data_IF_278004500920
#
_entry.id   IF_278004500920
#
_cell.length_a   1.000
_cell.length_b   1.000
_cell.length_c   1.000
_cell.angle_alpha   90.00
_cell.angle_beta   90.00
_cell.angle_gamma   90.00
#
_symmetry.space_group_name_H-M   'P 1'
#
loop_
_entity.id
_entity.type
_entity.pdbx_description
1 polymer ?
#
# COMPACT_ATOMS: atom_id res chain seq x y z
N UNK A 1 -8.89 20.26 -16.47
CA UNK A 1 -10.25 21.23 -16.62
C UNK A 1 -9.51 22.85 -17.33
N UNK A 2 -8.91 23.34 -16.25
CA UNK A 2 -8.75 24.99 -16.17
C UNK A 2 -8.22 25.53 -17.10
N UNK A 3 -6.69 24.51 -17.82
CA UNK A 3 -6.02 24.37 -18.89
C UNK A 3 -6.83 24.28 -20.24
N UNK A 4 -7.83 22.91 -20.28
CA UNK A 4 -8.48 22.78 -21.02
C UNK A 4 -9.02 23.69 -21.41
N UNK A 5 -10.30 24.55 -20.70
CA UNK A 5 -10.87 25.73 -21.04
C UNK A 5 -10.53 27.01 -21.28
N UNK A 6 -9.18 27.19 -21.26
CA UNK A 6 -8.33 28.33 -21.64
C UNK A 6 -8.14 27.71 -23.29
N UNK A 7 -7.47 26.71 -23.67
CA UNK A 7 -7.53 25.76 -25.14
C UNK A 7 -8.37 26.33 -25.81
N UNK A 8 -9.13 26.01 -25.06
CA UNK A 8 -11.29 25.62 -25.85
C UNK A 8 -11.31 27.29 -26.16
N UNK A 9 -10.97 28.21 -25.11
CA UNK A 9 -11.34 29.79 -25.55
C UNK A 9 -12.54 30.17 -24.19
N UNK A 10 -12.52 28.94 -23.46
CA UNK A 10 -13.93 29.09 -22.36
C UNK A 10 -13.45 30.00 -21.17
N UNK A 11 -14.30 30.42 -20.24
CA UNK A 11 -13.82 31.19 -19.39
C UNK A 11 -13.56 30.25 -18.36
N UNK A 12 -12.73 30.45 -17.62
CA UNK A 12 -11.78 29.69 -16.47
C UNK A 12 -13.06 29.03 -14.95
N UNK A 13 -14.24 29.71 -15.01
CA UNK A 13 -14.81 29.72 -13.97
C UNK A 13 -16.50 30.57 -14.61
N UNK A 14 -17.24 30.43 -14.07
CA UNK A 14 -19.06 31.29 -14.05
C UNK A 14 -19.09 31.73 -12.94
N UNK A 15 -19.87 32.76 -12.12
CA UNK A 15 -20.65 33.23 -11.38
C UNK A 15 -21.52 31.56 -11.21
N UNK A 16 -21.48 30.86 -9.83
CA UNK A 16 -22.09 30.01 -8.87
C UNK A 16 -21.95 28.47 -9.70
N UNK A 17 -21.09 28.41 -10.36
CA UNK A 17 -20.44 27.19 -11.20
C UNK A 17 -19.82 26.51 -10.10
N UNK A 18 -20.26 25.06 -10.10
CA UNK A 18 -19.86 24.00 -9.37
C UNK A 18 -18.91 22.95 -10.08
N UNK A 19 -17.95 22.37 -9.99
CA UNK A 19 -17.24 21.61 -10.47
C UNK A 19 -18.13 20.79 -11.57
N UNK A 20 -19.00 19.67 -11.08
CA UNK A 20 -19.80 19.24 -12.20
C UNK A 20 -20.16 19.89 -13.15
N UNK A 21 -20.92 21.04 -13.18
CA UNK A 21 -21.43 22.12 -13.98
C UNK A 21 -20.19 22.87 -14.73
N UNK A 22 -19.09 22.59 -14.38
CA UNK A 22 -17.33 23.11 -15.06
C UNK A 22 -17.72 21.96 -16.00
N UNK A 23 -17.54 20.82 -15.24
CA UNK A 23 -17.13 19.50 -16.25
C UNK A 23 -17.84 19.31 -17.75
N UNK A 24 -19.47 19.70 -17.37
CA UNK A 24 -20.44 19.23 -17.91
C UNK A 24 -20.61 20.56 -19.22
N UNK A 25 -19.84 21.77 -18.98
CA UNK A 25 -20.07 22.57 -20.00
C UNK A 25 -18.53 22.37 -20.85
N UNK A 26 -17.85 21.88 -20.15
CA UNK A 26 -16.21 21.52 -20.95
C UNK A 26 -16.65 20.43 -22.02
N UNK A 27 -17.51 19.01 -21.27
CA UNK A 27 -18.06 18.35 -22.26
C UNK A 27 -19.13 18.34 -23.31
N UNK A 28 -19.75 20.00 -22.94
CA UNK A 28 -20.78 20.57 -24.25
C UNK A 28 -19.79 21.28 -25.41
N UNK A 29 -18.40 21.75 -24.62
CA UNK A 29 -17.86 22.35 -26.19
C UNK A 29 -16.59 21.15 -26.98
N UNK A 30 -16.25 20.44 -26.00
CA UNK A 30 -15.48 19.19 -26.85
C UNK A 30 -16.25 17.64 -26.07
N UNK A 31 -16.88 17.16 -26.88
CA UNK A 31 -17.07 15.84 -26.40
C UNK A 31 -16.40 14.41 -25.90
N UNK A 32 -15.20 14.89 -27.17
CA UNK A 32 -14.22 13.74 -26.92
C UNK A 32 -13.33 14.38 -25.50
N UNK A 33 -12.91 15.19 -24.97
CA UNK A 33 -12.47 15.44 -24.09
C UNK A 33 -12.34 14.65 -22.95
N UNK A 34 -11.12 14.44 -22.42
CA UNK A 34 -11.17 13.15 -21.61
C UNK A 34 -10.67 13.92 -20.25
N UNK A 35 -11.76 13.78 -19.19
CA UNK A 35 -11.80 14.16 -18.10
C UNK A 35 -11.69 13.43 -16.74
N UNK A 36 -10.73 13.52 -16.33
CA UNK A 36 -10.64 12.27 -14.96
C UNK A 36 -11.96 11.81 -14.19
N UNK A 37 -12.11 13.18 -13.37
CA UNK A 37 -13.34 13.34 -12.88
C UNK A 37 -14.66 11.82 -13.72
N UNK A 38 -14.78 12.44 -15.20
CA UNK A 38 -16.08 11.76 -16.08
C UNK A 38 -15.45 10.30 -15.93
N UNK A 39 -13.87 9.97 -16.48
CA UNK A 39 -13.44 9.30 -16.77
C UNK A 39 -13.78 8.08 -15.63
N UNK A 40 -13.16 8.56 -14.03
CA UNK A 40 -13.74 7.80 -13.09
C UNK A 40 -14.93 7.34 -12.74
N UNK A 41 -16.06 7.83 -12.88
CA UNK A 41 -17.73 7.91 -12.96
C UNK A 41 -17.85 7.04 -14.01
N UNK A 42 -17.42 7.07 -15.12
CA UNK A 42 -17.62 6.04 -16.23
C UNK A 42 -17.00 4.45 -16.30
N UNK A 43 -15.91 4.41 -15.39
CA UNK A 43 -15.44 3.23 -14.74
C UNK A 43 -16.02 2.88 -13.49
N UNK A 44 -16.69 3.55 -12.67
CA UNK A 44 -17.38 2.94 -11.65
C UNK A 44 -18.51 2.54 -11.82
N UNK A 45 -19.28 2.98 -13.46
CA UNK A 45 -20.49 2.38 -13.35
C UNK A 45 -20.02 0.75 -14.14
N UNK A 46 -18.85 0.91 -14.84
CA UNK A 46 -18.55 -0.76 -15.31
C UNK A 46 -18.94 -1.66 -14.58
N UNK A 47 -19.35 -2.90 -14.81
CA UNK A 47 -19.61 -4.30 -14.32
C UNK A 47 -18.90 -4.99 -13.88
N UNK A 48 -17.41 -4.34 -14.59
CA UNK A 48 -16.16 -5.23 -14.15
C UNK A 48 -15.38 -4.36 -13.05
N UNK A 49 -15.60 -3.36 -13.13
CA UNK A 49 -14.75 -2.24 -12.24
C UNK A 49 -15.53 -1.93 -10.55
N UNK A 50 -16.85 -2.63 -10.23
CA UNK A 50 -17.97 -2.21 -9.14
C UNK A 50 -17.26 -3.18 -8.05
N UNK A 51 -16.63 -3.76 -8.13
CA UNK A 51 -15.36 -4.14 -6.92
C UNK A 51 -14.30 -3.85 -6.72
N UNK A 52 -14.01 -2.85 -7.30
CA UNK A 52 -12.29 -2.44 -7.40
C UNK A 52 -12.24 -0.98 -7.38
N UNK A 53 -11.27 -0.47 -6.63
CA UNK A 53 -11.01 0.61 -5.47
C UNK A 53 -10.25 1.19 -6.67
N UNK A 54 -10.37 2.33 -7.08
CA UNK A 54 -9.39 3.27 -8.15
C UNK A 54 -8.27 3.86 -6.98
N UNK A 55 -7.02 3.61 -7.72
CA UNK A 55 -5.96 3.83 -7.03
C UNK A 55 -4.97 5.51 -7.87
N UNK A 56 -4.50 5.99 -6.89
CA UNK A 56 -3.97 7.03 -7.47
C UNK A 56 -2.57 7.19 -8.24
N UNK A 57 -2.42 7.71 -9.20
CA UNK A 57 -1.21 7.32 -10.52
C UNK A 57 -0.10 7.42 -9.65
N UNK A 58 0.45 8.07 -8.80
CA UNK A 58 1.81 8.51 -7.38
C UNK A 58 1.89 6.97 -7.30
N UNK A 59 0.71 6.33 -6.51
CA UNK A 59 0.97 5.44 -5.25
C UNK A 59 0.82 4.09 -6.19
N UNK A 60 0.16 4.16 -7.84
CA UNK A 60 0.55 2.90 -8.20
C UNK A 60 1.84 2.72 -9.11
N UNK A 61 2.86 4.18 -9.33
CA UNK A 61 4.00 4.27 -9.53
C UNK A 61 4.97 3.84 -8.38
N UNK A 62 4.61 4.59 -6.99
CA UNK A 62 5.42 4.10 -6.01
C UNK A 62 5.44 2.68 -5.73
N UNK A 63 4.31 2.17 -5.85
CA UNK A 63 4.52 0.62 -5.69
C UNK A 63 5.26 -0.37 -6.28
N UNK A 64 5.02 0.36 -7.68
CA UNK A 64 5.50 -0.58 -8.72
C UNK A 64 7.05 0.13 -8.79
N UNK A 65 7.71 0.71 -8.00
CA UNK A 65 9.23 1.22 -8.08
C UNK A 65 9.49 0.73 -6.56
N UNK A 66 8.65 0.47 -5.54
CA UNK A 66 8.88 -0.28 -4.29
C UNK A 66 9.36 -2.12 -4.80
N UNK A 67 8.64 -2.54 -5.76
CA UNK A 67 8.19 -4.15 -6.14
C UNK A 67 9.86 -4.02 -6.95
N UNK A 68 10.07 -3.41 -7.50
CA UNK A 68 11.11 -3.47 -8.78
C UNK A 68 12.88 -3.21 -7.57
N UNK A 69 12.79 -2.29 -7.21
CA UNK A 69 13.53 -2.07 -5.99
C UNK A 69 14.00 -3.38 -5.25
N UNK A 70 12.67 -4.19 -4.41
CA UNK A 70 12.59 -5.10 -3.76
C UNK A 70 13.24 -6.18 -4.68
N UNK A 71 12.75 -6.72 -6.15
CA UNK A 71 13.05 -7.96 -6.36
C UNK A 71 14.61 -7.47 -7.33
N UNK A 72 15.01 -6.49 -7.01
CA UNK A 72 17.09 -6.27 -7.42
C UNK A 72 17.50 -7.24 -6.53
N UNK A 73 17.21 -6.92 -5.15
CA UNK A 73 17.90 -8.05 -4.34
C UNK A 73 17.31 -9.65 -4.65
N UNK A 74 18.54 -10.56 -4.42
CA UNK A 74 18.62 -11.87 -4.61
C UNK A 74 18.08 -12.28 -3.18
N UNK A 75 18.37 -11.71 -2.36
CA UNK A 75 18.06 -12.64 -0.63
C UNK A 75 16.69 -11.80 -0.30
N UNK A 76 16.04 -10.75 -0.81
CA UNK A 76 14.83 -10.60 -1.00
C UNK A 76 14.05 -11.33 -1.82
N UNK A 77 14.18 -11.78 -3.01
CA UNK A 77 13.62 -12.34 -4.46
C UNK A 77 13.14 -13.89 -3.55
N UNK A 78 14.48 -14.50 -2.90
CA UNK A 78 14.51 -16.02 -2.42
C UNK A 78 13.45 -15.94 -1.10
N UNK A 79 13.53 -14.94 0.01
CA UNK A 79 12.67 -14.60 0.13
C UNK A 79 11.06 -14.45 0.21
N UNK A 80 10.72 -14.30 -0.67
CA UNK A 80 9.58 -13.95 -1.38
C UNK A 80 9.22 -15.07 -2.47
N UNK A 81 9.92 -15.90 -2.88
CA UNK A 81 9.99 -16.71 -3.67
C UNK A 81 8.88 -17.85 -3.39
N UNK A 82 8.51 -18.16 -2.06
CA UNK A 82 7.56 -19.13 -1.36
C UNK A 82 6.85 -18.84 -0.27
N UNK A 83 5.31 -18.44 -0.18
CA UNK A 83 5.13 -17.83 1.09
C UNK A 83 3.88 -18.34 1.20
N UNK A 84 3.44 -17.98 2.53
CA UNK A 84 2.09 -17.53 2.95
C UNK A 84 2.44 -16.08 3.61
N UNK A 85 1.20 -15.20 1.96
CA UNK A 85 0.89 -13.53 2.40
C UNK A 85 -0.49 -13.25 3.79
N UNK A 86 0.16 -12.23 4.59
CA UNK A 86 -1.17 -12.08 5.17
C UNK A 86 -1.84 -12.70 5.82
N UNK A 87 -0.85 -13.39 6.88
CA UNK A 87 -1.44 -14.48 7.42
C UNK A 87 -1.86 -13.88 8.71
N UNK A 88 -2.89 -14.05 9.09
CA UNK A 88 -3.78 -13.70 10.20
C UNK A 88 -3.66 -15.06 11.05
N UNK A 89 -3.64 -14.12 12.74
CA UNK A 89 -3.77 -15.37 13.79
C UNK A 89 -3.94 -14.62 14.96
N UNK A 90 -5.07 -15.78 15.56
CA UNK A 90 -5.93 -15.16 16.39
C UNK A 90 -5.54 -16.08 17.48
N UNK A 91 -5.38 -15.90 19.00
CA UNK A 91 -4.81 -16.45 19.99
C UNK A 91 -5.67 -15.52 21.44
N UNK A 92 -5.86 -16.76 22.23
CA UNK A 92 -5.99 -15.96 23.65
C UNK A 92 -4.84 -16.10 24.87
N UNK A 93 -4.38 -14.80 25.13
CA UNK A 93 -3.34 -15.16 26.12
C UNK A 93 -3.56 -15.93 27.42
N UNK A 94 -2.83 -16.64 27.84
CA UNK A 94 -3.29 -17.45 29.21
C UNK A 94 -3.04 -16.82 30.17
N UNK A 95 -1.98 -15.75 30.49
CA UNK A 95 -2.06 -15.06 31.30
C UNK A 95 -3.41 -14.17 31.41
N UNK A 96 -3.19 -13.24 30.54
CA UNK A 96 -4.19 -12.04 30.56
C UNK A 96 -5.71 -12.23 30.26
N UNK A 97 -5.57 -13.36 29.74
CA UNK A 97 -7.51 -13.42 28.96
C UNK A 97 -7.72 -12.63 28.02
N UNK A 98 -6.61 -11.97 27.36
CA UNK A 98 -6.94 -10.97 26.68
C UNK A 98 -6.95 -11.77 24.92
N UNK A 99 -7.75 -11.75 23.82
CA UNK A 99 -7.38 -11.73 22.91
C UNK A 99 -6.68 -11.38 22.02
N UNK A 100 -5.54 -11.87 21.00
CA UNK A 100 -4.48 -10.96 20.43
C UNK A 100 -5.04 -11.77 18.82
N UNK A 101 -4.52 -10.52 18.47
CA UNK A 101 -4.23 -10.60 16.58
C UNK A 101 -3.03 -10.21 16.16
N UNK A 102 -2.67 -11.07 15.58
CA UNK A 102 -1.57 -10.29 14.35
C UNK A 102 -2.20 -10.48 13.07
N UNK A 103 -1.15 -10.47 12.43
CA UNK A 103 -1.25 -10.48 10.32
C UNK A 103 0.10 -10.07 10.36
N UNK A 104 0.76 -11.39 10.01
CA UNK A 104 2.59 -11.24 9.52
C UNK A 104 1.81 -11.08 7.81
N UNK A 105 3.14 -10.21 7.38
CA UNK A 105 3.08 -9.90 6.00
C UNK A 105 2.96 -11.28 5.58
N UNK A 106 4.05 -11.84 5.73
CA UNK A 106 4.97 -12.62 4.85
C UNK A 106 5.37 -13.94 5.68
N UNK A 107 5.37 -15.21 5.58
CA UNK A 107 5.82 -16.83 6.32
C UNK A 107 6.27 -17.42 5.13
N UNK A 108 7.50 -17.79 5.62
CA UNK A 108 8.47 -18.33 4.78
C UNK A 108 8.04 -20.24 4.55
N UNK A 109 8.14 -21.27 4.12
CA UNK A 109 8.40 -22.23 4.39
C UNK A 109 9.32 -23.32 5.60
N UNK A 110 10.27 -22.30 5.94
CA UNK A 110 11.02 -22.28 6.86
C UNK A 110 10.87 -21.51 8.15
N UNK A 111 9.41 -21.27 8.14
CA UNK A 111 8.78 -20.56 9.39
C UNK A 111 9.83 -19.66 10.05
N UNK A 112 10.63 -18.56 8.36
CA UNK A 112 10.51 -17.22 9.05
C UNK A 112 9.84 -16.16 8.76
N UNK A 113 9.95 -15.31 9.63
CA UNK A 113 8.56 -14.19 9.38
C UNK A 113 9.09 -13.16 9.30
N UNK A 114 8.54 -12.49 7.92
CA UNK A 114 8.85 -11.33 7.32
C UNK A 114 7.84 -10.01 7.51
N UNK A 115 7.65 -8.46 7.43
CA UNK A 115 7.16 -7.92 7.44
C UNK A 115 7.56 -6.03 6.83
N UNK A 116 6.68 -6.36 5.43
CA UNK A 116 7.32 -5.06 4.65
C UNK A 116 7.12 -3.40 5.44
N UNK A 117 7.97 -3.28 5.66
CA UNK A 117 8.02 -1.36 5.71
C UNK A 117 8.57 -0.26 4.52
N UNK A 118 7.41 0.76 4.26
CA UNK A 118 8.51 1.61 3.70
C UNK A 118 8.96 2.73 4.73
N UNK A 119 10.08 2.72 4.49
CA UNK A 119 10.98 3.85 4.95
C UNK A 119 11.60 5.15 4.14
N UNK A 120 11.98 6.53 5.01
CA UNK A 120 12.72 7.45 4.57
C UNK A 120 14.16 6.66 4.42
N UNK A 121 14.83 5.59 4.80
CA UNK A 121 16.15 5.14 4.66
C UNK A 121 15.95 3.37 4.76
N UNK A 122 16.63 2.74 3.66
CA UNK A 122 16.94 1.31 4.03
C UNK A 122 17.93 0.84 4.75
N UNK A 123 18.86 1.98 4.92
CA UNK A 123 20.34 1.30 5.58
C UNK A 123 20.17 0.60 6.87
N UNK A 124 20.72 -0.54 7.24
CA UNK A 124 20.63 -1.28 8.03
C UNK A 124 21.17 -0.64 9.25
N UNK A 125 22.01 0.31 9.64
CA UNK A 125 22.64 0.61 10.69
C UNK A 125 21.96 2.04 10.73
N UNK A 126 21.77 3.17 9.86
CA UNK A 126 20.36 3.78 10.42
C UNK A 126 18.88 3.70 10.75
N UNK A 127 18.21 2.55 10.28
CA UNK A 127 17.07 1.68 9.82
C UNK A 127 16.98 1.17 11.70
N UNK A 128 17.78 1.01 12.33
CA UNK A 128 18.08 0.37 13.72
C UNK A 128 17.77 1.32 14.96
N UNK A 129 17.63 2.16 14.82
CA UNK A 129 17.45 3.59 15.40
C UNK A 129 15.86 4.14 14.75
N UNK A 130 15.55 3.91 14.00
CA UNK A 130 14.09 4.29 13.74
C UNK A 130 13.45 2.72 14.08
N UNK A 131 13.60 1.88 14.10
CA UNK A 131 12.94 0.50 14.15
C UNK A 131 12.05 0.63 15.65
N UNK A 132 13.52 1.19 16.54
CA UNK A 132 13.35 1.23 18.23
C UNK A 132 12.61 2.54 18.29
N UNK A 133 12.54 3.40 17.79
CA UNK A 133 11.78 5.04 17.88
C UNK A 133 10.34 4.38 17.58
N UNK A 134 9.93 3.18 16.60
CA UNK A 134 8.63 3.06 16.26
C UNK A 134 8.44 1.72 17.65
N UNK A 135 9.18 1.10 17.96
CA UNK A 135 8.84 0.24 18.83
C UNK A 135 8.76 -1.62 17.95
N UNK A 136 9.46 -1.89 17.05
CA UNK A 136 9.45 -2.54 16.12
C UNK A 136 9.76 -3.79 17.10
N UNK A 137 10.76 -3.44 17.47
CA UNK A 137 11.17 -4.63 18.84
C UNK A 137 9.79 -5.36 19.43
N UNK A 138 9.09 -4.96 19.83
CA UNK A 138 7.69 -5.34 20.24
C UNK A 138 6.62 -5.74 19.29
N UNK A 139 6.76 -5.86 17.89
CA UNK A 139 6.02 -5.54 17.16
C UNK A 139 6.89 -7.42 16.57
N UNK A 140 8.08 -7.93 16.73
CA UNK A 140 9.04 -8.97 16.31
C UNK A 140 8.58 -10.06 17.64
N UNK A 141 8.54 -9.49 18.92
CA UNK A 141 8.45 -10.18 20.24
C UNK A 141 6.83 -10.84 19.80
N UNK A 142 6.41 -9.95 19.65
CA UNK A 142 4.04 -10.23 19.87
C UNK A 142 4.12 -10.81 18.41
N UNK A 143 4.74 -10.79 17.42
CA UNK A 143 4.34 -11.81 16.35
C UNK A 143 4.75 -13.03 16.88
N UNK A 144 6.43 -13.16 16.61
CA UNK A 144 6.40 -14.69 17.33
C UNK A 144 5.84 -15.03 18.71
N UNK A 145 5.80 -14.46 19.34
CA UNK A 145 4.91 -15.09 20.81
C UNK A 145 3.25 -15.29 20.28
N UNK A 146 2.70 -14.85 19.29
CA UNK A 146 1.27 -15.22 18.55
C UNK A 146 1.56 -16.23 17.54
N UNK A 147 2.53 -16.06 16.52
CA UNK A 147 2.90 -17.34 16.25
C UNK A 147 2.79 -18.42 16.76
N UNK A 148 3.63 -18.74 17.68
CA UNK A 148 4.06 -19.60 18.70
C UNK A 148 2.31 -20.58 19.00
N UNK A 149 1.88 -19.08 19.83
CA UNK A 149 0.47 -19.87 20.69
C UNK A 149 -0.47 -20.13 19.73
N UNK A 150 -0.58 -20.51 18.32
CA UNK A 150 -1.65 -20.89 17.43
C UNK A 150 -0.97 -21.79 16.44
N UNK A 151 0.42 -22.01 16.57
CA UNK A 151 1.32 -23.23 16.15
C UNK A 151 1.48 -24.00 16.70
N UNK A 152 1.97 -23.99 18.22
CA UNK A 152 2.88 -24.68 18.98
C UNK A 152 4.09 -24.73 18.10
N UNK A 153 4.65 -24.37 17.18
CA UNK A 153 5.95 -23.91 16.93
C UNK A 153 6.97 -22.93 16.61
N UNK A 154 8.37 -22.49 16.86
CA UNK A 154 8.70 -21.96 17.14
C UNK A 154 8.96 -21.24 15.80
N UNK A 155 9.07 -19.72 15.73
CA UNK A 155 9.42 -18.99 14.29
C UNK A 155 11.00 -19.46 14.28
N UNK A 156 11.33 -19.39 12.77
CA UNK A 156 13.52 -19.73 12.80
C UNK A 156 13.62 -18.54 12.51
N UNK A 157 12.75 -16.89 12.20
CA UNK A 157 13.69 -15.71 12.45
C UNK A 157 12.53 -14.91 12.58
N UNK A 158 12.79 -13.88 12.39
CA UNK A 158 12.01 -12.18 12.31
C UNK A 158 13.14 -11.32 11.60
N UNK A 159 12.45 -10.75 10.32
CA UNK A 159 13.07 -9.87 9.05
C UNK A 159 12.27 -8.95 8.60
N UNK A 160 12.78 -7.27 8.94
CA UNK A 160 12.40 -6.19 8.12
C UNK A 160 12.65 -6.57 6.87
N UNK A 161 11.54 -6.34 6.07
CA UNK A 161 12.11 -5.93 4.46
C UNK A 161 11.65 -4.24 4.50
N UNK A 162 13.02 -3.61 4.57
CA UNK A 162 12.72 -2.27 4.21
C UNK A 162 13.35 -1.92 3.50
N UNK A 163 12.05 -1.10 2.48
CA UNK A 163 12.26 -0.16 1.22
C UNK A 163 12.24 1.18 1.37
N UNK A 164 13.24 2.17 0.61
CA UNK A 164 13.15 3.70 0.87
C UNK A 164 11.83 4.16 0.19
N UNK A 165 11.00 5.31 0.61
CA UNK A 165 9.78 5.47 -0.47
C UNK A 165 10.89 6.36 -1.45
N UNK A 166 10.33 6.81 -2.62
CA UNK A 166 10.79 7.60 -3.46
C UNK A 166 9.82 8.43 -4.00
N UNK A 167 9.82 10.00 -4.15
CA UNK A 167 8.93 10.93 -4.40
C UNK A 167 8.92 10.44 -6.46
N UNK A 168 7.46 9.75 -6.75
CA UNK A 168 7.33 9.74 -8.20
C UNK A 168 6.67 11.77 -8.40
N UNK A 169 8.19 12.18 -9.28
CA UNK A 169 7.46 13.32 -9.82
C UNK A 169 6.71 13.12 -11.33
#
# INVERSE_FOLDING_TARGET
>A
IDRALVQLKQPKTKIGERKAGKIARLLSVDPDIEVWDQLLLDHREQPEHQHKTPIAKTTWLQAHQAINAIYERPEAREALSAGICELSLFATCPITQLPLKCRIDWLTPTLHLWDLKTADTANPVLWKSKAAKYGYQYQDAFYRYVFEMCTGLLPSGFDFLVVEYQDVA
#
